data_IF_569071871513
#
_entry.id   IF_569071871513
#
_cell.length_a   1.000
_cell.length_b   1.000
_cell.length_c   1.000
_cell.angle_alpha   90.00
_cell.angle_beta   90.00
_cell.angle_gamma   90.00
#
_symmetry.space_group_name_H-M   'P 1'
#
loop_
_entity.id
_entity.type
_entity.pdbx_description
1 polymer ?
#
# COMPACT_ATOMS: atom_id res chain seq x y z
N UNK A 1 27.42 10.95 13.50
CA UNK A 1 26.72 9.73 13.85
C UNK A 1 25.96 8.99 13.25
N UNK A 2 25.77 7.64 13.38
CA UNK A 2 24.79 6.95 12.26
C UNK A 2 23.23 7.33 12.92
N UNK A 3 22.76 7.41 11.70
CA UNK A 3 20.94 7.45 12.41
C UNK A 3 19.99 6.47 11.94
N UNK A 4 18.93 6.68 12.07
CA UNK A 4 18.30 5.41 11.71
C UNK A 4 17.67 5.30 10.45
N UNK A 5 17.62 6.59 9.60
CA UNK A 5 17.61 5.57 8.32
C UNK A 5 18.30 5.16 7.19
N UNK A 6 19.70 5.02 7.87
CA UNK A 6 20.67 4.46 7.29
C UNK A 6 21.12 2.78 7.69
N UNK A 7 20.75 3.01 9.31
CA UNK A 7 19.84 1.41 10.02
C UNK A 7 18.70 0.96 9.21
N UNK A 8 17.72 1.45 8.69
CA UNK A 8 16.60 0.87 8.06
C UNK A 8 17.46 0.77 6.65
N UNK A 9 18.63 1.11 5.94
CA UNK A 9 18.61 1.03 4.88
C UNK A 9 19.31 -0.03 4.56
N UNK A 10 20.17 -0.62 5.30
CA UNK A 10 21.13 -1.90 5.57
C UNK A 10 20.29 -2.82 5.96
N UNK A 11 19.49 -3.01 6.85
CA UNK A 11 18.96 -3.63 7.58
C UNK A 11 18.16 -4.85 6.58
N UNK A 12 17.95 -5.00 5.32
CA UNK A 12 17.65 -5.74 4.40
C UNK A 12 18.49 -6.77 3.99
N UNK A 13 20.09 -5.95 3.74
CA UNK A 13 21.07 -6.99 3.15
C UNK A 13 21.72 -7.91 4.63
N UNK A 14 21.30 -7.06 5.65
CA UNK A 14 21.97 -7.79 6.65
C UNK A 14 21.21 -8.93 6.78
N UNK A 15 19.96 -9.26 6.83
CA UNK A 15 18.96 -10.16 6.91
C UNK A 15 18.91 -11.37 5.58
N UNK A 16 19.25 -10.60 4.88
CA UNK A 16 19.66 -11.33 3.80
C UNK A 16 21.03 -12.50 3.29
N UNK A 17 21.89 -11.93 4.07
CA UNK A 17 22.93 -12.45 4.35
C UNK A 17 22.81 -13.52 5.86
N UNK A 18 22.28 -12.95 6.64
CA UNK A 18 22.06 -13.75 7.82
C UNK A 18 21.35 -15.21 7.50
N UNK A 19 19.95 -15.22 6.94
CA UNK A 19 19.35 -15.85 6.25
C UNK A 19 20.31 -17.17 5.18
N UNK A 20 20.84 -16.53 4.18
CA UNK A 20 22.49 -17.01 3.62
C UNK A 20 23.02 -18.27 4.28
N UNK A 21 23.69 -17.15 5.40
CA UNK A 21 24.51 -18.34 6.54
C UNK A 21 23.89 -19.54 6.78
N UNK A 22 22.67 -19.37 7.40
CA UNK A 22 21.70 -20.90 8.13
C UNK A 22 21.39 -21.43 7.25
N UNK A 23 20.91 -20.98 5.97
CA UNK A 23 20.49 -22.07 5.05
C UNK A 23 21.97 -22.76 4.38
N UNK A 24 22.69 -22.08 4.57
CA UNK A 24 24.47 -22.80 3.43
C UNK A 24 24.52 -23.80 4.46
N UNK A 25 25.02 -23.40 5.97
CA UNK A 25 25.07 -24.37 6.90
C UNK A 25 24.34 -25.15 7.37
N UNK A 26 22.75 -25.72 7.11
CA UNK A 26 21.97 -26.27 7.32
C UNK A 26 22.24 -27.24 6.23
N UNK A 27 22.62 -26.97 4.76
CA UNK A 27 22.49 -28.00 3.60
C UNK A 27 24.00 -28.71 3.73
N UNK A 28 25.20 -27.96 4.60
CA UNK A 28 26.63 -28.28 4.16
C UNK A 28 26.31 -29.38 5.45
N UNK A 29 26.06 -29.05 6.69
CA UNK A 29 25.82 -29.86 7.38
C UNK A 29 24.70 -31.35 7.43
N UNK A 30 23.77 -30.98 6.72
CA UNK A 30 23.49 -32.19 5.74
C UNK A 30 24.08 -33.08 4.91
N UNK A 31 25.29 -32.77 4.90
CA UNK A 31 26.06 -34.35 4.21
C UNK A 31 27.03 -34.41 4.93
N UNK A 32 26.83 -36.04 4.81
CA UNK A 32 27.48 -36.46 6.34
C UNK A 32 28.88 -37.00 5.52
N UNK A 33 29.25 -37.06 4.24
CA UNK A 33 30.70 -36.80 3.81
C UNK A 33 30.92 -35.80 4.05
N UNK A 34 30.75 -34.68 4.23
CA UNK A 34 31.53 -33.64 4.33
C UNK A 34 31.78 -33.41 6.16
N UNK A 35 31.08 -34.03 6.66
CA UNK A 35 31.68 -34.06 8.46
C UNK A 35 32.26 -35.60 8.35
N UNK A 36 32.99 -36.54 7.69
CA UNK A 36 33.43 -37.49 8.16
C UNK A 36 34.79 -37.92 7.24
N UNK A 37 35.83 -38.25 7.88
CA UNK A 37 36.96 -38.49 7.20
C UNK A 37 37.30 -39.74 7.51
N UNK A 38 38.38 -40.60 7.04
CA UNK A 38 38.78 -41.70 6.88
C UNK A 38 40.61 -41.68 6.62
N UNK A 39 41.34 -42.53 7.73
CA UNK A 39 42.84 -42.66 7.78
C UNK A 39 42.76 -44.43 7.58
N UNK A 40 43.26 -45.05 6.50
CA UNK A 40 43.67 -46.75 6.22
C UNK A 40 44.68 -46.62 6.03
N UNK A 41 45.35 -47.50 6.68
CA UNK A 41 47.06 -47.92 6.76
C UNK A 41 46.30 -49.09 6.30
N UNK A 42 47.20 -49.96 5.26
CA UNK A 42 47.50 -51.25 5.70
C UNK A 42 48.58 -51.79 5.80
N UNK A 43 48.44 -52.81 6.64
CA UNK A 43 49.52 -53.81 7.18
C UNK A 43 49.84 -55.28 6.51
N UNK A 44 50.24 -55.71 6.08
CA UNK A 44 50.43 -56.96 5.19
C UNK A 44 50.25 -58.03 6.64
N UNK A 45 50.08 -59.01 6.10
CA UNK A 45 50.12 -59.95 7.13
C UNK A 45 51.01 -61.07 7.48
N UNK A 46 52.15 -61.24 6.07
CA UNK A 46 53.01 -61.68 5.90
C UNK A 46 54.33 -60.75 5.72
N UNK A 47 55.62 -61.36 5.97
CA UNK A 47 56.51 -60.39 5.82
C UNK A 47 56.29 -60.38 3.92
N UNK A 48 56.02 -60.80 3.11
CA UNK A 48 56.18 -60.87 1.13
C UNK A 48 54.74 -60.93 0.91
N UNK A 49 53.79 -60.51 1.92
CA UNK A 49 52.50 -59.92 1.16
C UNK A 49 52.45 -58.58 0.61
N UNK A 50 51.55 -58.33 -0.06
CA UNK A 50 51.21 -57.07 -1.05
C UNK A 50 51.12 -55.77 -0.45
N UNK A 51 51.98 -54.73 -0.73
CA UNK A 51 51.62 -53.56 -0.25
C UNK A 51 50.62 -52.21 -0.84
N UNK A 52 49.84 -52.16 -0.15
CA UNK A 52 48.72 -51.22 -0.65
C UNK A 52 48.81 -50.03 -0.14
N UNK A 53 48.56 -48.96 -0.91
CA UNK A 53 48.89 -47.51 -0.77
C UNK A 53 47.84 -46.86 0.25
N UNK A 54 48.68 -46.17 1.47
CA UNK A 54 47.19 -45.77 2.57
C UNK A 54 45.93 -44.58 2.16
N UNK A 55 45.08 -45.28 2.40
CA UNK A 55 44.15 -44.36 2.02
C UNK A 55 43.34 -42.94 3.09
N UNK A 56 43.16 -41.62 2.39
CA UNK A 56 42.85 -40.90 3.65
C UNK A 56 41.71 -39.80 2.66
N UNK A 57 41.16 -39.64 3.46
CA UNK A 57 40.27 -38.22 3.53
C UNK A 57 40.04 -37.41 4.64
N UNK A 58 39.99 -36.69 4.85
CA UNK A 58 39.96 -35.35 5.59
C UNK A 58 38.59 -34.79 5.70
N UNK A 59 38.21 -34.33 6.85
CA UNK A 59 37.10 -33.50 7.21
C UNK A 59 36.78 -32.46 6.46
N UNK A 60 35.84 -31.96 5.80
CA UNK A 60 35.97 -31.03 5.01
C UNK A 60 35.35 -30.07 5.42
N UNK A 61 34.37 -30.06 6.48
CA UNK A 61 33.32 -28.94 7.45
C UNK A 61 33.42 -29.44 8.91
N UNK A 62 33.65 -28.97 10.02
CA UNK A 62 33.12 -29.08 11.21
C UNK A 62 32.15 -28.19 11.96
N UNK A 63 30.89 -28.88 12.35
CA UNK A 63 29.88 -28.73 13.14
C UNK A 63 30.37 -26.94 14.03
N UNK A 64 30.92 -26.95 14.85
CA UNK A 64 31.28 -25.65 15.74
C UNK A 64 31.71 -24.67 14.89
N UNK A 65 32.78 -24.89 13.31
CA UNK A 65 33.07 -23.81 12.59
C UNK A 65 31.88 -23.52 12.04
N UNK A 66 30.65 -23.77 11.59
CA UNK A 66 30.01 -23.38 11.37
C UNK A 66 28.45 -22.95 12.13
N UNK A 67 28.85 -23.20 13.36
CA UNK A 67 27.69 -22.79 14.57
C UNK A 67 28.63 -20.93 14.77
N UNK A 68 29.83 -20.85 14.54
CA UNK A 68 30.73 -19.42 15.22
C UNK A 68 30.10 -18.49 13.76
N UNK A 69 29.82 -19.40 12.61
CA UNK A 69 30.01 -18.77 11.02
C UNK A 69 27.93 -18.05 11.01
N UNK A 70 27.44 -18.87 11.55
CA UNK A 70 26.03 -18.65 11.84
C UNK A 70 25.88 -17.76 12.94
N UNK A 71 26.23 -17.90 14.23
CA UNK A 71 25.99 -17.24 15.04
C UNK A 71 26.91 -15.54 14.24
N UNK A 72 28.10 -15.66 13.96
CA UNK A 72 28.28 -14.15 13.64
C UNK A 72 27.78 -13.21 13.02
N UNK A 73 26.87 -14.12 11.91
CA UNK A 73 25.76 -13.64 10.63
C UNK A 73 24.47 -13.06 11.59
N UNK A 74 24.14 -14.07 12.36
CA UNK A 74 22.96 -13.72 12.95
C UNK A 74 23.09 -12.61 14.11
N UNK A 75 24.02 -12.61 14.65
CA UNK A 75 24.70 -11.51 16.03
C UNK A 75 24.40 -9.97 15.14
N UNK A 76 24.89 -9.87 14.16
CA UNK A 76 24.52 -9.02 13.34
C UNK A 76 23.47 -8.31 13.25
N UNK A 77 22.74 -9.82 12.68
CA UNK A 77 20.93 -9.32 12.32
C UNK A 77 20.26 -8.83 13.33
N UNK A 78 20.36 -9.39 14.50
CA UNK A 78 19.87 -9.25 15.85
C UNK A 78 20.14 -7.54 16.70
N UNK A 79 21.69 -7.18 16.67
CA UNK A 79 22.14 -6.25 17.22
C UNK A 79 21.49 -4.64 16.26
N UNK A 80 21.47 -4.91 14.23
CA UNK A 80 20.74 -4.11 13.97
C UNK A 80 19.33 -4.15 14.06
N UNK A 81 18.36 -4.80 14.19
CA UNK A 81 17.04 -4.98 14.61
C UNK A 81 16.94 -4.24 16.04
N UNK A 82 17.11 -4.99 16.69
CA UNK A 82 17.37 -4.50 18.47
C UNK A 82 17.80 -2.53 17.83
N UNK A 83 18.78 -2.24 17.40
CA UNK A 83 19.12 -0.89 17.44
C UNK A 83 18.20 0.05 16.57
N UNK A 84 17.38 -0.42 15.64
CA UNK A 84 16.32 0.29 14.41
C UNK A 84 15.40 0.04 15.67
N UNK A 85 15.42 -0.89 16.49
CA UNK A 85 13.87 -0.97 17.51
C UNK A 85 13.63 0.12 18.43
N UNK A 86 14.85 -0.01 18.96
CA UNK A 86 15.22 1.05 19.90
C UNK A 86 14.86 2.18 19.61
N UNK A 87 15.74 2.96 19.06
CA UNK A 87 15.86 4.23 18.08
C UNK A 87 14.46 4.57 17.54
N UNK A 88 13.17 3.60 17.02
CA UNK A 88 12.23 3.91 16.77
C UNK A 88 10.95 4.20 17.81
N UNK A 89 11.83 3.87 19.09
CA UNK A 89 10.85 4.30 19.87
C UNK A 89 10.90 5.51 21.04
N UNK A 90 12.01 6.45 20.46
CA UNK A 90 12.42 7.23 20.27
C UNK A 90 12.36 8.60 19.92
N UNK A 91 12.43 7.93 18.36
CA UNK A 91 12.19 8.77 16.71
C UNK A 91 11.28 9.34 16.89
N UNK A 92 11.18 10.84 16.91
CA UNK A 92 9.82 11.80 16.97
C UNK A 92 10.01 13.34 16.44
N UNK A 93 8.83 13.40 15.32
CA UNK A 93 8.76 14.62 14.96
C UNK A 93 7.68 15.56 14.67
N UNK A 94 7.92 16.66 14.59
CA UNK A 94 6.34 17.71 14.77
C UNK A 94 5.88 17.59 13.42
N UNK A 95 4.53 17.49 13.22
CA UNK A 95 3.76 17.91 11.87
C UNK A 95 3.22 19.46 11.73
N UNK A 96 4.38 20.15 10.65
CA UNK A 96 3.89 21.76 10.61
C UNK A 96 3.50 21.52 9.69
N UNK A 97 2.09 22.44 9.62
CA UNK A 97 1.66 23.08 8.35
C UNK A 97 1.17 24.39 8.21
N UNK A 98 1.64 25.16 6.65
CA UNK A 98 1.88 26.19 6.65
C UNK A 98 2.57 27.10 7.56
N UNK A 99 3.50 26.59 8.49
CA UNK A 99 4.13 27.22 9.65
C UNK A 99 3.42 27.10 10.93
N UNK A 100 2.73 26.48 10.92
CA UNK A 100 1.63 25.76 12.39
C UNK A 100 1.68 24.78 12.81
N UNK A 101 2.05 24.41 14.21
CA UNK A 101 2.49 23.06 14.24
C UNK A 101 0.78 22.08 14.54
N UNK A 102 0.77 21.38 14.12
CA UNK A 102 -0.62 20.15 14.01
C UNK A 102 -0.54 19.37 14.94
N UNK A 103 0.17 18.99 14.91
CA UNK A 103 0.90 17.71 16.09
C UNK A 103 2.23 18.05 16.89
N UNK A 104 2.65 17.80 17.57
CA UNK A 104 3.85 17.59 18.29
C UNK A 104 4.74 16.21 18.42
N UNK A 105 5.53 16.29 18.72
CA UNK A 105 6.48 14.84 19.13
C UNK A 105 6.22 13.63 18.88
N UNK A 106 5.51 13.38 17.17
CA UNK A 106 5.07 12.42 16.56
C UNK A 106 5.75 11.26 16.48
N UNK A 107 5.54 9.78 16.95
CA UNK A 107 6.44 8.87 16.55
C UNK A 107 6.80 8.38 15.04
N UNK A 108 7.62 8.04 14.70
CA UNK A 108 8.34 7.68 13.66
C UNK A 108 7.52 6.45 12.75
N UNK A 109 7.00 5.84 13.55
CA UNK A 109 6.22 4.37 13.12
C UNK A 109 4.75 5.16 12.88
N UNK A 110 4.39 6.26 13.74
CA UNK A 110 2.72 6.69 13.56
C UNK A 110 2.90 7.41 12.31
N UNK A 111 3.89 8.10 11.77
CA UNK A 111 4.08 9.02 10.95
C UNK A 111 4.39 8.24 9.60
N UNK A 112 4.87 7.21 9.44
CA UNK A 112 4.83 6.00 8.32
C UNK A 112 3.16 5.37 7.97
N UNK A 113 2.57 5.38 9.55
CA UNK A 113 1.08 5.26 9.16
C UNK A 113 0.37 6.32 8.72
N UNK A 114 0.50 7.14 9.10
CA UNK A 114 -0.17 7.93 8.73
C UNK A 114 -0.10 8.86 7.61
N UNK A 115 1.29 8.70 6.67
CA UNK A 115 1.37 9.00 5.78
C UNK A 115 0.58 8.25 4.46
N UNK A 116 0.92 6.72 4.97
CA UNK A 116 0.05 5.84 3.90
C UNK A 116 -1.79 5.66 4.12
N UNK A 117 -2.07 5.99 4.78
CA UNK A 117 -3.68 6.44 5.31
C UNK A 117 -4.20 7.64 4.94
N UNK A 118 -2.90 8.91 4.48
CA UNK A 118 -3.25 10.12 3.81
C UNK A 118 -3.34 9.97 2.31
N UNK A 119 -2.41 9.06 2.04
CA UNK A 119 -2.55 8.91 0.45
C UNK A 119 -3.84 8.07 0.29
N UNK A 120 -4.42 7.32 1.03
CA UNK A 120 -5.16 6.52 0.25
C UNK A 120 -6.58 7.15 1.06
N UNK A 121 -6.61 8.40 1.82
CA UNK A 121 -7.70 9.33 1.79
C UNK A 121 -7.93 10.36 0.72
N UNK A 122 -6.43 10.60 0.12
CA UNK A 122 -6.46 11.67 -0.96
C UNK A 122 -6.49 10.67 -2.27
N UNK A 123 -6.71 9.52 -2.19
CA UNK A 123 -7.22 8.92 -3.31
C UNK A 123 -8.65 8.64 -3.56
N UNK A 124 -9.29 8.66 -2.23
CA UNK A 124 -10.54 8.28 -1.99
C UNK A 124 -11.26 9.65 -2.33
N UNK A 125 -10.79 10.97 -1.37
CA UNK A 125 -11.34 12.29 -1.91
C UNK A 125 -11.23 12.86 -3.50
N UNK A 126 -10.09 12.46 -4.25
CA UNK A 126 -10.06 12.40 -5.80
C UNK A 126 -10.77 11.63 -6.68
N UNK A 127 -11.89 11.03 -5.86
CA UNK A 127 -12.68 10.02 -6.24
C UNK A 127 -14.26 10.15 -6.40
N UNK A 128 -14.33 11.29 -5.43
CA UNK A 128 -15.85 12.13 -4.96
C UNK A 128 -16.42 12.33 -6.61
N UNK A 129 -18.05 12.48 -6.43
CA UNK A 129 -18.51 12.58 -7.11
C UNK A 129 -18.51 13.96 -7.06
N UNK A 130 -18.83 14.02 -8.67
CA UNK A 130 -19.00 15.87 -8.27
C UNK A 130 -20.14 16.61 -9.30
N UNK A 131 -20.81 17.71 -9.11
CA UNK A 131 -22.25 18.42 -9.38
C UNK A 131 -21.80 18.24 -11.40
N UNK A 132 -22.72 17.64 -12.24
CA UNK A 132 -22.34 18.54 -13.26
C UNK A 132 -22.98 19.70 -14.02
N UNK A 133 -21.77 19.89 -14.51
CA UNK A 133 -21.29 21.40 -14.85
C UNK A 133 -22.21 21.93 -16.24
N UNK A 134 -23.03 20.92 -16.63
CA UNK A 134 -24.11 21.21 -17.47
C UNK A 134 -25.31 21.86 -16.73
N UNK A 135 -25.75 21.73 -15.53
CA UNK A 135 -26.69 21.99 -14.68
C UNK A 135 -26.60 23.30 -13.93
N UNK A 136 -26.99 24.07 -13.25
CA UNK A 136 -27.20 25.02 -12.52
C UNK A 136 -27.62 24.64 -10.94
N UNK A 137 -26.53 24.02 -10.01
CA UNK A 137 -26.99 23.81 -8.32
C UNK A 137 -27.17 24.79 -7.80
N UNK A 138 -28.04 24.61 -6.98
CA UNK A 138 -28.22 25.14 -5.72
C UNK A 138 -28.45 24.48 -4.29
N UNK A 139 -28.08 24.75 -3.13
CA UNK A 139 -28.16 24.09 -1.90
C UNK A 139 -29.99 23.94 -1.45
N UNK A 140 -30.12 22.75 -1.47
CA UNK A 140 -31.99 22.53 -0.88
C UNK A 140 -31.65 22.62 0.77
N UNK A 141 -31.54 23.25 1.62
CA UNK A 141 -32.06 22.94 3.19
C UNK A 141 -33.14 21.67 3.11
N UNK A 142 -33.79 22.28 2.55
CA UNK A 142 -35.10 21.02 3.50
C UNK A 142 -34.72 19.75 2.70
N UNK A 143 -34.12 19.60 1.78
CA UNK A 143 -34.23 18.26 1.28
C UNK A 143 -32.37 17.82 0.92
N UNK A 144 -31.93 18.65 2.05
CA UNK A 144 -30.02 18.36 2.32
C UNK A 144 -29.06 17.61 1.39
N UNK A 145 -29.45 18.34 -0.08
CA UNK A 145 -28.84 18.62 -1.29
C UNK A 145 -28.80 19.63 -2.30
N UNK A 146 -28.35 19.21 -3.35
CA UNK A 146 -28.30 20.34 -4.20
C UNK A 146 -29.39 19.88 -5.51
N UNK A 147 -30.10 21.33 -5.53
CA UNK A 147 -31.40 20.65 -6.43
C UNK A 147 -31.03 22.28 -7.65
N UNK A 148 -31.67 22.06 -8.51
CA UNK A 148 -32.02 22.54 -9.74
C UNK A 148 -33.07 23.54 -10.31
N UNK A 149 -32.97 25.18 -10.63
CA UNK A 149 -33.75 25.49 -11.00
C UNK A 149 -34.97 24.68 -12.10
N UNK A 150 -36.47 24.84 -11.33
CA UNK A 150 -37.63 23.88 -11.78
C UNK A 150 -38.11 24.02 -13.28
N UNK A 151 -37.60 23.46 -14.08
CA UNK A 151 -37.76 23.24 -15.77
C UNK A 151 -39.35 22.72 -15.85
N UNK A 152 -40.17 23.63 -16.67
CA UNK A 152 -41.37 23.40 -17.23
C UNK A 152 -41.35 22.77 -18.66
N UNK A 153 -41.82 21.81 -19.11
CA UNK A 153 -41.95 21.25 -20.25
C UNK A 153 -43.41 20.90 -20.38
N UNK A 154 -44.04 20.71 -21.96
CA UNK A 154 -45.59 20.70 -22.05
C UNK A 154 -45.70 19.09 -22.41
N UNK A 155 -46.35 18.64 -21.95
CA UNK A 155 -46.81 17.40 -22.03
C UNK A 155 -48.01 17.49 -23.49
N UNK A 156 -47.76 17.25 -24.36
CA UNK A 156 -48.67 17.05 -25.86
C UNK A 156 -49.61 15.72 -25.93
N UNK A 157 -50.88 16.00 -26.26
CA UNK A 157 -52.08 14.55 -26.62
C UNK A 157 -51.82 14.54 -28.16
N UNK A 158 -51.98 13.53 -28.53
CA UNK A 158 -52.17 13.25 -30.29
C UNK A 158 -53.93 13.05 -30.33
N UNK A 159 -54.48 13.78 -30.67
CA UNK A 159 -56.04 13.86 -30.75
C UNK A 159 -56.20 13.97 -32.44
N UNK A 160 -56.81 12.58 -32.14
CA UNK A 160 -57.70 12.43 -33.98
C UNK A 160 -58.75 13.93 -34.45
N UNK A 161 -57.71 14.35 -35.51
CA UNK A 161 -59.38 15.35 -35.83
C UNK A 161 -59.68 14.53 -37.36
N UNK A 162 -61.04 15.51 -37.76
CA UNK A 162 -61.39 14.75 -39.13
C UNK A 162 -61.29 16.06 -40.05
N UNK A 163 -60.58 15.62 -41.05
CA UNK A 163 -60.17 16.61 -42.15
C UNK A 163 -61.45 16.40 -43.20
N UNK A 164 -62.08 17.61 -43.55
CA UNK A 164 -63.46 16.89 -44.66
C UNK A 164 -62.79 17.54 -46.10
N UNK A 165 -62.20 16.50 -46.96
CA UNK A 165 -60.97 17.12 -48.20
C UNK A 165 -62.57 17.17 -49.19
N UNK A 166 -63.60 16.80 -49.47
CA UNK A 166 -64.81 17.24 -49.69
C UNK A 166 -65.99 16.64 -49.01
N UNK A 167 -66.64 17.96 -49.21
CA UNK A 167 -68.32 17.92 -48.76
C UNK A 167 -69.15 16.48 -49.48
N UNK A 168 -70.00 16.00 -48.52
CA UNK A 168 -70.82 14.65 -49.36
C UNK A 168 -71.89 15.62 -50.35
N UNK A 169 -72.15 15.57 -51.31
CA UNK A 169 -73.23 15.39 -52.15
C UNK A 169 -74.32 14.29 -52.31
N UNK A 170 -75.09 14.38 -53.37
CA UNK A 170 -76.56 13.56 -53.45
C UNK A 170 -76.04 12.44 -53.66
N UNK A 171 -74.80 12.17 -54.69
CA UNK A 171 -74.37 10.71 -55.54
C UNK A 171 -72.78 10.77 -54.90
N UNK A 172 -72.23 11.18 -53.50
CA UNK A 172 -71.50 10.46 -53.19
C UNK A 172 -70.97 11.36 -51.54
N UNK A 173 -70.44 10.83 -50.85
CA UNK A 173 -70.25 10.51 -49.29
C UNK A 173 -69.17 11.38 -49.23
N UNK A 174 -69.04 11.88 -47.81
CA UNK A 174 -68.09 12.96 -47.73
C UNK A 174 -66.51 12.11 -47.80
N UNK A 175 -65.76 12.82 -48.19
CA UNK A 175 -64.59 12.10 -48.34
C UNK A 175 -63.17 12.94 -47.05
N UNK A 176 -63.74 12.14 -45.95
CA UNK A 176 -62.85 12.35 -44.96
C UNK A 176 -61.30 11.63 -44.45
N UNK A 177 -60.34 12.49 -44.40
CA UNK A 177 -59.16 12.11 -43.80
C UNK A 177 -58.66 12.50 -42.30
N UNK A 178 -58.38 11.27 -41.43
CA UNK A 178 -57.84 11.70 -40.14
C UNK A 178 -56.76 12.03 -40.24
N UNK A 179 -56.55 13.06 -39.46
CA UNK A 179 -55.20 13.32 -39.04
C UNK A 179 -55.08 14.17 -37.42
N UNK A 180 -53.66 13.65 -37.03
CA UNK A 180 -53.39 13.75 -35.65
C UNK A 180 -52.93 14.94 -35.45
N UNK A 181 -53.39 15.61 -34.38
CA UNK A 181 -53.40 17.17 -33.84
C UNK A 181 -52.56 17.17 -32.50
N UNK A 182 -51.44 17.60 -32.71
CA UNK A 182 -50.84 17.39 -30.98
C UNK A 182 -51.20 18.35 -30.56
N UNK A 183 -52.19 18.29 -29.50
CA UNK A 183 -52.53 19.43 -28.24
C UNK A 183 -51.55 19.32 -27.12
N UNK A 184 -51.19 20.85 -26.13
CA UNK A 184 -51.18 20.52 -25.25
C UNK A 184 -52.22 20.10 -24.08
N UNK A 185 -51.17 19.38 -23.28
CA UNK A 185 -52.48 18.92 -22.19
C UNK A 185 -52.20 19.00 -21.08
N UNK A 186 -50.44 19.36 -20.32
CA UNK A 186 -50.15 19.86 -19.23
C UNK A 186 -48.77 20.49 -19.20
N UNK A 187 -48.08 20.63 -18.20
CA UNK A 187 -47.12 20.78 -17.87
C UNK A 187 -46.37 19.49 -17.16
N UNK A 188 -45.16 19.34 -17.24
CA UNK A 188 -44.07 18.88 -16.22
C UNK A 188 -43.45 19.82 -15.84
N UNK A 189 -42.72 19.80 -14.20
CA UNK A 189 -42.10 20.76 -13.52
C UNK A 189 -41.08 19.93 -13.28
N UNK A 190 -39.47 19.78 -13.68
CA UNK A 190 -38.81 18.98 -13.64
C UNK A 190 -37.31 19.68 -12.38
N UNK A 191 -37.62 19.22 -11.42
CA UNK A 191 -36.48 19.60 -10.31
C UNK A 191 -35.21 18.16 -10.20
N UNK A 192 -34.26 18.11 -10.53
CA UNK A 192 -33.49 17.35 -10.44
C UNK A 192 -32.31 17.98 -9.22
N UNK A 193 -32.42 16.41 -8.52
CA UNK A 193 -31.77 16.59 -7.38
C UNK A 193 -30.36 15.87 -7.25
N UNK A 194 -29.32 16.15 -5.96
CA UNK A 194 -27.72 15.72 -6.38
C UNK A 194 -27.14 15.74 -4.81
N UNK A 195 -26.85 14.34 -4.67
CA UNK A 195 -25.84 14.70 -3.54
C UNK A 195 -24.65 14.59 -3.61
N UNK A 196 -24.00 14.74 -4.93
CA UNK A 196 -22.58 15.16 -5.42
C UNK A 196 -22.08 16.56 -4.60
N UNK A 197 -20.72 16.42 -4.55
CA UNK A 197 -19.68 17.60 -4.42
C UNK A 197 -19.77 18.60 -4.90
N UNK A 198 -19.87 19.73 -4.84
CA UNK A 198 -19.20 20.89 -5.07
C UNK A 198 -17.51 20.89 -5.62
N UNK A 199 -17.34 20.97 -7.12
CA UNK A 199 -15.96 20.75 -7.89
C UNK A 199 -15.28 21.56 -6.77
N UNK A 200 -15.47 22.63 -6.96
CA UNK A 200 -14.33 24.14 -6.04
C UNK A 200 -14.36 23.17 -4.11
N UNK A 201 -15.16 22.73 -3.38
CA UNK A 201 -15.17 21.43 -2.41
C UNK A 201 -14.21 20.54 -2.68
N UNK A 202 -14.28 19.81 -3.08
CA UNK A 202 -12.91 18.33 -3.89
C UNK A 202 -11.70 19.42 -4.10
N UNK A 203 -11.65 19.93 -4.98
CA UNK A 203 -10.36 20.47 -4.95
C UNK A 203 -9.89 21.59 -3.74
N UNK A 204 -10.53 22.19 -2.82
CA UNK A 204 -10.04 22.58 -1.29
C UNK A 204 -9.87 21.22 -0.28
N UNK A 205 -10.50 20.01 -0.12
CA UNK A 205 -10.31 19.01 -0.16
C UNK A 205 -8.81 18.51 -0.03
N UNK A 206 -8.74 18.22 -1.61
CA UNK A 206 -7.20 17.86 -2.55
C UNK A 206 -6.19 18.91 -1.72
N UNK A 207 -6.03 19.88 -1.73
CA UNK A 207 -5.11 20.92 -1.38
C UNK A 207 -4.59 20.72 -0.11
N UNK A 208 -5.76 20.38 0.67
CA UNK A 208 -5.52 20.14 2.12
C UNK A 208 -4.93 19.40 2.77
N UNK A 209 -5.30 17.91 1.70
CA UNK A 209 -4.47 17.07 2.16
C UNK A 209 -3.23 16.74 1.34
N UNK A 210 -3.10 17.01 0.26
CA UNK A 210 -1.74 17.13 -0.15
C UNK A 210 -0.89 18.20 0.86
N UNK A 211 -0.98 19.60 1.42
CA UNK A 211 -0.12 19.94 2.37
C UNK A 211 0.00 18.83 3.39
N UNK A 212 -1.20 18.14 4.29
CA UNK A 212 -1.00 17.56 5.08
C UNK A 212 0.00 16.42 4.65
N UNK A 213 0.08 15.92 3.65
CA UNK A 213 0.97 14.54 2.97
C UNK A 213 2.39 15.26 3.06
N UNK A 214 2.86 16.21 2.40
CA UNK A 214 4.03 17.23 2.44
C UNK A 214 4.90 17.07 4.00
N UNK A 215 3.64 17.64 4.42
CA UNK A 215 4.25 17.85 5.89
C UNK A 215 4.67 16.49 7.09
N UNK A 216 3.94 15.96 6.83
CA UNK A 216 3.93 14.29 7.42
C UNK A 216 5.25 13.62 6.81
N UNK A 217 5.34 14.03 5.22
CA UNK A 217 6.60 13.00 4.79
C UNK A 217 7.89 13.93 5.48
N UNK A 218 7.71 15.22 5.57
CA UNK A 218 8.75 16.32 6.27
C UNK A 218 9.12 15.49 7.47
N UNK A 219 8.25 15.77 8.35
CA UNK A 219 8.33 15.20 9.70
C UNK A 219 8.87 13.63 9.97
N UNK A 220 8.31 12.93 8.91
CA UNK A 220 9.15 11.39 8.74
C UNK A 220 10.40 11.21 8.78
N UNK A 221 10.96 12.11 7.23
CA UNK A 221 12.58 12.52 7.10
C UNK A 221 12.82 13.27 8.30
N UNK A 222 12.90 13.72 8.87
CA UNK A 222 13.16 14.44 10.14
C UNK A 222 13.36 13.58 11.40
N UNK A 223 12.48 12.79 11.81
CA UNK A 223 12.47 11.81 12.72
C UNK A 223 12.81 10.38 12.46
N UNK A 224 12.95 10.25 11.34
CA UNK A 224 14.02 9.26 10.86
C UNK A 224 15.90 9.69 10.79
N UNK A 225 15.73 10.87 10.76
CA UNK A 225 16.95 11.95 10.99
C UNK A 225 17.76 11.43 12.70
N UNK A 226 17.04 10.94 12.90
CA UNK A 226 17.38 10.36 14.86
C UNK A 226 18.64 9.66 14.74
N UNK A 227 19.49 10.00 15.55
CA UNK A 227 20.79 9.44 16.17
C UNK A 227 20.45 8.09 16.59
N UNK A 228 20.93 6.64 16.42
CA UNK A 228 20.76 5.41 16.72
C UNK A 228 21.08 5.21 18.16
N UNK A 229 20.04 4.38 18.91
CA UNK A 229 20.79 3.84 20.01
C UNK A 229 20.95 2.87 20.03
N UNK A 230 22.42 2.42 19.40
CA UNK A 230 23.10 1.59 19.49
C UNK A 230 23.00 0.37 20.69
N UNK A 231 22.28 -0.74 20.24
CA UNK A 231 22.19 -1.98 20.99
C UNK A 231 22.62 -3.18 20.60
N UNK A 232 23.74 -3.73 21.54
CA UNK A 232 24.05 -4.97 21.14
C UNK A 232 23.99 -5.93 22.31
N UNK A 233 22.80 -7.29 21.11
CA UNK A 233 22.60 -8.02 22.56
C UNK A 233 22.58 -9.10 21.60
N UNK A 234 23.03 -9.52 20.69
CA UNK A 234 23.28 -11.15 19.57
C UNK A 234 24.63 -11.45 20.33
N UNK A 235 25.57 -10.97 20.65
CA UNK A 235 26.85 -12.01 20.94
C UNK A 235 26.30 -12.47 22.35
N UNK A 236 25.50 -11.63 23.47
CA UNK A 236 24.86 -11.86 24.92
C UNK A 236 23.93 -13.22 24.87
N UNK A 237 23.15 -13.20 23.50
CA UNK A 237 22.15 -14.43 23.18
C UNK A 237 23.15 -15.41 22.87
N UNK A 238 23.95 -15.36 22.01
CA UNK A 238 24.86 -16.63 21.60
C UNK A 238 26.16 -17.13 22.31
N UNK A 239 26.19 -16.10 23.02
CA UNK A 239 27.28 -16.72 24.25
C UNK A 239 26.24 -17.41 25.71
N UNK A 240 24.93 -17.19 25.38
CA UNK A 240 24.14 -18.07 26.29
C UNK A 240 23.97 -19.22 25.77
N UNK A 241 24.20 -19.41 24.16
CA UNK A 241 23.62 -20.50 23.25
C UNK A 241 24.92 -21.39 22.68
N UNK A 242 25.82 -20.77 23.09
CA UNK A 242 26.82 -21.72 22.31
C UNK A 242 28.51 -21.55 23.38
N UNK A 243 28.14 -20.85 24.36
CA UNK A 243 29.09 -20.96 25.28
C UNK A 243 29.14 -22.04 26.33
N UNK A 244 30.83 -22.23 26.73
CA UNK A 244 30.92 -23.28 27.43
C UNK A 244 30.35 -23.10 28.74
#
# INVERSE_FOLDING_TARGET
>A
MTKLNQIIAIEKSVKAKAARALGDAGRELGKAPLLSGISRTYQPKDEEGEQLPPESTKVQRRVEEQLREVSAAMTRLFDVTATKDRTNAIATADITVDGEALAADVPVTYLLFLEKQLGELQAFVKSLPVLDAAESWTFNEAADCYATDPVRTVRTKKVPRNHVKAEATEEHPAQVEVYYEDIPVGYWTTVKFSGSAPAKRVAQLSDRLEKLLIAVKFAREEANGTEVVDEQMGARIFGYLLGE
#
